data_IF_150418576827
#
_entry.id   IF_150418576827
#
_cell.length_a   1.000
_cell.length_b   1.000
_cell.length_c   1.000
_cell.angle_alpha   90.00
_cell.angle_beta   90.00
_cell.angle_gamma   90.00
#
_symmetry.space_group_name_H-M   'P 1'
#
loop_
_entity.id
_entity.type
_entity.pdbx_description
1 polymer ?
#
# COMPACT_ATOMS: atom_id res chain seq x y z
N UNK A 1 -8.57 -5.63 -9.28
CA UNK A 1 -8.06 -5.77 -7.55
C UNK A 1 -7.14 -6.82 -7.61
N UNK A 2 -6.01 -6.40 -7.41
CA UNK A 2 -5.11 -7.11 -6.50
C UNK A 2 -4.84 -7.48 -5.25
N UNK A 3 -5.13 -8.96 -4.89
CA UNK A 3 -4.86 -8.85 -3.53
C UNK A 3 -3.79 -9.41 -3.01
N UNK A 4 -3.64 -8.69 -1.45
CA UNK A 4 -2.22 -8.23 -0.75
C UNK A 4 -1.68 -9.93 -0.89
N UNK A 5 -0.08 -9.83 -1.50
CA UNK A 5 0.18 -10.62 -1.44
C UNK A 5 1.13 -12.13 0.43
N UNK A 6 0.04 -12.35 0.48
CA UNK A 6 -0.07 -13.27 2.10
C UNK A 6 1.53 -13.25 2.38
N UNK A 7 1.81 -14.23 1.37
CA UNK A 7 3.07 -14.91 1.83
C UNK A 7 4.37 -14.86 1.34
N UNK A 8 4.48 -13.27 0.40
CA UNK A 8 5.62 -12.20 0.20
C UNK A 8 5.49 -11.67 1.76
N UNK A 9 4.34 -10.84 1.86
CA UNK A 9 3.92 -9.98 3.36
C UNK A 9 4.64 -10.97 4.85
N UNK A 10 4.85 -11.96 4.66
CA UNK A 10 4.76 -12.94 6.00
C UNK A 10 6.41 -12.73 5.85
N UNK A 11 7.09 -13.19 4.41
CA UNK A 11 8.49 -13.10 4.53
C UNK A 11 9.00 -11.67 4.58
N UNK A 12 8.34 -10.79 4.10
CA UNK A 12 8.91 -9.55 4.71
C UNK A 12 9.31 -9.20 6.39
N UNK A 13 7.75 -9.68 6.76
CA UNK A 13 7.45 -9.39 7.90
C UNK A 13 8.60 -10.11 8.92
N UNK A 14 8.87 -11.33 8.64
CA UNK A 14 9.91 -12.16 9.42
C UNK A 14 10.98 -11.77 9.09
N UNK A 15 11.54 -11.43 7.98
CA UNK A 15 13.33 -11.17 7.74
C UNK A 15 13.74 -9.57 8.63
N UNK A 16 12.33 -8.51 8.01
CA UNK A 16 12.46 -7.45 8.63
C UNK A 16 12.26 -6.97 9.59
N UNK A 17 11.48 -7.83 10.68
CA UNK A 17 11.12 -6.92 12.41
C UNK A 17 9.99 -6.24 12.01
N UNK A 18 9.12 -6.40 10.83
CA UNK A 18 7.81 -5.50 10.82
C UNK A 18 6.67 -5.66 11.81
N UNK A 19 6.42 -5.12 12.53
CA UNK A 19 4.95 -5.28 13.41
C UNK A 19 3.80 -4.50 13.28
N UNK A 20 4.16 -3.77 11.76
CA UNK A 20 2.55 -3.49 11.80
C UNK A 20 2.39 -3.10 10.28
N UNK A 21 1.35 -2.99 9.89
CA UNK A 21 0.78 -2.60 7.99
C UNK A 21 -0.04 -2.25 7.92
N UNK A 22 -0.19 -1.09 7.05
CA UNK A 22 -1.31 0.10 6.67
C UNK A 22 -1.22 -0.07 5.55
N UNK A 23 -2.90 0.23 5.06
CA UNK A 23 -3.44 -0.22 3.79
C UNK A 23 -3.74 0.98 3.63
N UNK A 24 -3.75 2.16 2.25
CA UNK A 24 -4.74 2.85 2.03
C UNK A 24 -5.55 2.18 0.46
N UNK A 25 -7.07 2.16 0.77
CA UNK A 25 -8.34 2.28 0.43
C UNK A 25 -9.03 0.60 0.94
N UNK A 26 -9.62 0.98 1.73
CA UNK A 26 -10.05 -0.05 2.76
C UNK A 26 -11.37 -0.97 1.42
N UNK A 27 -12.14 -0.43 0.94
CA UNK A 27 -13.00 -0.89 0.00
C UNK A 27 -13.98 -2.14 0.99
N UNK A 28 -14.12 -3.56 0.30
CA UNK A 28 -14.60 -4.29 1.23
C UNK A 28 -13.89 -4.99 2.07
N UNK A 29 -13.01 -4.65 2.68
CA UNK A 29 -12.01 -4.69 4.23
C UNK A 29 -11.20 -6.26 4.13
N UNK A 30 -11.09 -6.87 2.53
CA UNK A 30 -10.48 -8.15 2.18
C UNK A 30 -8.74 -7.86 2.26
N UNK A 31 -8.76 -6.91 1.79
CA UNK A 31 -6.70 -6.89 2.29
C UNK A 31 -6.38 -6.03 3.70
N UNK A 32 -7.49 -5.72 4.10
CA UNK A 32 -7.47 -5.50 5.71
C UNK A 32 -7.61 -6.66 6.44
N UNK A 33 -8.54 -7.58 6.06
CA UNK A 33 -8.00 -8.71 6.40
C UNK A 33 -6.81 -9.72 6.61
N UNK A 34 -6.69 -10.10 5.37
CA UNK A 34 -5.58 -10.38 5.19
C UNK A 34 -4.25 -9.98 5.66
N UNK A 35 -4.00 -8.73 5.50
CA UNK A 35 -3.19 -8.02 6.50
C UNK A 35 -2.76 -8.62 7.98
N UNK A 36 -4.08 -8.77 8.49
CA UNK A 36 -4.46 -8.77 10.11
C UNK A 36 -4.26 -10.03 9.91
N UNK A 37 -4.04 -11.02 8.89
CA UNK A 37 -3.60 -12.68 9.60
C UNK A 37 -1.81 -12.21 9.63
N UNK A 38 -1.32 -11.68 9.13
CA UNK A 38 0.22 -11.50 8.48
C UNK A 38 0.54 -10.86 10.02
N UNK A 39 0.07 -9.37 9.97
CA UNK A 39 0.58 -8.32 10.87
C UNK A 39 0.19 -8.00 12.99
N UNK A 40 0.31 -8.26 13.77
CA UNK A 40 -0.29 -7.81 15.24
C UNK A 40 -0.89 -6.18 14.70
N UNK A 41 -0.95 -5.47 14.40
CA UNK A 41 -1.54 -4.27 13.90
C UNK A 41 -1.88 -4.02 13.00
N UNK A 42 -2.65 -3.61 12.36
CA UNK A 42 -3.37 -2.75 10.95
C UNK A 42 -4.10 -1.81 11.18
N UNK A 43 -3.91 -0.48 10.54
CA UNK A 43 -4.41 0.34 10.15
C UNK A 43 -4.89 0.07 8.45
N UNK A 44 -6.24 0.36 8.09
CA UNK A 44 -6.78 0.50 6.92
C UNK A 44 -7.51 1.92 7.08
N UNK A 45 -7.49 2.51 5.70
CA UNK A 45 -7.71 3.98 5.70
C UNK A 45 -8.51 3.90 4.61
N UNK A 46 -9.91 4.74 4.84
CA UNK A 46 -11.00 4.26 3.73
C UNK A 46 -11.54 5.96 3.99
N UNK A 47 -11.65 6.29 2.45
CA UNK A 47 -12.37 7.94 2.07
C UNK A 47 -13.71 7.61 1.69
N UNK A 48 -14.16 6.59 1.40
CA UNK A 48 -15.60 6.82 1.24
C UNK A 48 -16.66 6.24 2.84
N UNK A 49 -17.48 7.58 3.17
CA UNK A 49 -18.04 6.87 4.54
C UNK A 49 -19.07 5.98 4.56
N UNK A 50 -19.48 5.82 3.51
CA UNK A 50 -20.70 4.45 3.39
C UNK A 50 -19.63 3.15 3.53
N UNK A 51 -18.37 2.79 3.08
CA UNK A 51 -17.50 1.29 2.91
C UNK A 51 -16.91 1.71 4.31
N UNK A 52 -16.61 2.89 5.00
CA UNK A 52 -16.13 2.65 6.23
C UNK A 52 -16.73 2.32 7.56
N UNK A 53 -18.02 2.83 7.43
CA UNK A 53 -18.87 2.42 7.99
C UNK A 53 -19.20 0.76 8.03
N UNK A 54 -19.54 0.61 6.70
CA UNK A 54 -19.75 -0.93 6.63
C UNK A 54 -18.79 -2.16 7.00
N UNK A 55 -17.07 -1.65 6.74
CA UNK A 55 -15.96 -2.05 7.22
C UNK A 55 -15.98 -2.73 9.35
N UNK A 56 -16.46 -1.04 9.56
CA UNK A 56 -16.57 -1.24 11.13
C UNK A 56 -17.82 -1.79 11.81
N UNK A 57 -18.96 -2.26 10.69
CA UNK A 57 -19.73 -2.85 11.35
C UNK A 57 -20.05 -4.35 10.64
N UNK A 58 -18.58 -5.16 9.77
CA UNK A 58 -18.75 -6.37 9.27
C UNK A 58 -17.98 -6.80 9.84
N UNK A 59 -16.52 -5.85 10.31
CA UNK A 59 -15.31 -6.61 10.33
C UNK A 59 -14.91 -6.24 11.83
N UNK A 60 -14.44 -7.20 12.46
CA UNK A 60 -14.14 -6.92 13.93
C UNK A 60 -13.12 -7.94 14.17
N UNK A 61 -12.14 -7.78 14.16
CA UNK A 61 -10.64 -8.21 14.70
C UNK A 61 -9.75 -7.32 15.28
N UNK A 62 -9.08 -8.20 16.69
CA UNK A 62 -8.13 -7.66 17.25
C UNK A 62 -7.05 -7.18 16.46
N UNK A 63 -6.52 -5.93 16.91
CA UNK A 63 -5.26 -4.73 16.29
C UNK A 63 -5.69 -5.26 14.72
N UNK A 64 -6.87 -4.59 14.30
CA UNK A 64 -7.18 -4.02 13.60
C UNK A 64 -8.06 -2.81 13.15
N UNK A 65 -7.66 -1.60 13.04
CA UNK A 65 -8.32 -0.68 13.06
C UNK A 65 -8.67 -0.10 11.56
N UNK A 66 -9.85 0.64 11.83
CA UNK A 66 -10.23 1.50 10.55
C UNK A 66 -10.25 2.89 10.72
N UNK A 67 -10.04 3.33 9.80
CA UNK A 67 -9.16 5.25 9.72
C UNK A 67 -10.29 5.86 8.64
N UNK A 68 -11.32 6.96 8.93
CA UNK A 68 -11.97 7.54 8.40
C UNK A 68 -11.26 8.68 7.52
N UNK A 69 -11.01 8.89 6.45
CA UNK A 69 -10.58 10.64 5.51
C UNK A 69 -9.30 9.52 4.54
N UNK A 70 -9.03 11.05 3.82
CA UNK A 70 -8.42 10.50 2.76
C UNK A 70 -6.99 10.38 3.43
N UNK A 71 -6.53 9.33 3.16
CA UNK A 71 -5.10 8.75 3.17
C UNK A 71 -4.08 9.93 3.21
N UNK A 72 -3.62 11.00 2.10
CA UNK A 72 -3.17 12.00 2.16
C UNK A 72 -3.18 12.70 3.62
N UNK A 73 -4.62 13.11 3.80
CA UNK A 73 -4.51 13.27 5.21
C UNK A 73 -4.32 12.62 6.66
N UNK A 74 -4.85 11.22 6.00
CA UNK A 74 -4.46 10.98 7.70
C UNK A 74 -3.28 10.08 7.95
N UNK A 75 -2.29 10.11 6.71
CA UNK A 75 -1.40 9.16 6.61
C UNK A 75 0.05 9.85 7.86
N UNK A 76 0.26 11.31 7.43
CA UNK A 76 1.01 12.28 8.40
C UNK A 76 0.85 11.93 9.83
N UNK A 77 -0.73 12.17 10.43
CA UNK A 77 -0.96 11.98 11.85
C UNK A 77 -0.59 10.45 11.94
N UNK A 78 -1.71 9.79 11.44
CA UNK A 78 -0.72 7.87 11.65
C UNK A 78 0.24 8.02 11.60
N UNK A 79 1.16 8.30 10.86
CA UNK A 79 2.80 8.10 11.19
C UNK A 79 3.39 8.50 12.32
N UNK A 80 3.01 9.32 12.94
CA UNK A 80 4.01 9.67 14.32
C UNK A 80 3.14 8.46 15.32
N UNK A 81 2.00 8.27 15.43
CA UNK A 81 1.53 6.92 16.19
C UNK A 81 2.67 5.51 15.87
N UNK A 82 2.97 5.30 14.79
CA UNK A 82 3.49 3.96 14.60
C UNK A 82 4.82 4.18 14.98
N UNK A 83 5.56 3.92 16.07
CA UNK A 83 6.76 3.97 16.16
C UNK A 83 8.16 2.71 15.66
N UNK A 84 7.68 1.62 14.92
CA UNK A 84 8.02 0.69 14.41
C UNK A 84 8.13 0.39 12.77
N UNK A 85 8.92 0.16 11.85
CA UNK A 85 8.79 0.29 10.48
C UNK A 85 7.39 -0.85 10.62
N UNK A 86 7.04 -0.39 9.07
CA UNK A 86 5.64 -1.25 8.76
C UNK A 86 6.11 -1.61 7.26
N UNK A 87 4.69 -2.60 7.08
CA UNK A 87 4.60 -2.62 5.63
C UNK A 87 3.27 -1.40 4.60
N UNK A 88 3.60 -0.93 4.18
CA UNK A 88 2.34 0.22 3.34
C UNK A 88 1.93 -0.74 2.28
N UNK A 89 0.26 -0.73 1.93
CA UNK A 89 0.06 -1.77 1.05
C UNK A 89 -1.29 -0.59 0.41
N UNK A 90 -0.46 0.51 -0.48
CA UNK A 90 -0.86 1.25 -1.40
C UNK A 90 -2.09 1.00 -2.39
N UNK A 91 -3.42 1.13 -2.10
CA UNK A 91 -4.18 0.41 -2.79
C UNK A 91 -5.48 1.29 -2.71
N UNK A 92 -5.37 2.67 -2.60
CA UNK A 92 -6.36 3.73 -1.97
C UNK A 92 -6.82 4.51 -3.53
N UNK A 93 -6.41 4.17 -4.65
CA UNK A 93 -7.09 4.84 -6.24
C UNK A 93 -7.89 4.33 -5.96
N UNK A 94 -9.01 5.53 -7.20
CA UNK A 94 -10.28 5.24 -7.49
C UNK A 94 -10.26 4.13 -8.66
N UNK A 95 -11.54 3.36 -8.77
CA UNK A 95 -11.45 2.77 -9.59
C UNK A 95 -12.45 2.05 -10.15
N UNK A 96 -13.35 3.07 -10.07
CA UNK A 96 -14.70 3.15 -10.82
C UNK A 96 -15.82 3.56 -9.51
N UNK A 97 -17.39 3.00 -9.78
CA UNK A 97 -18.67 2.89 -9.20
C UNK A 97 -18.14 2.31 -8.10
N UNK A 98 -18.96 2.85 -7.44
CA UNK A 98 -18.93 2.33 -5.85
C UNK A 98 -17.19 2.76 -4.66
N UNK A 99 -16.58 3.50 -5.38
CA UNK A 99 -15.48 3.66 -4.83
C UNK A 99 -15.43 5.29 -4.46
N UNK A 100 -14.44 6.03 -4.13
CA UNK A 100 -14.31 7.62 -3.72
C UNK A 100 -12.94 7.71 -4.11
N UNK A 101 -13.21 9.27 -4.54
CA UNK A 101 -11.44 9.83 -5.01
C UNK A 101 -12.02 10.18 -6.46
N UNK A 102 -13.09 9.99 -7.30
CA UNK A 102 -13.21 11.01 -8.21
C UNK A 102 -12.71 12.51 -8.70
N UNK A 103 -12.33 13.29 -7.51
CA UNK A 103 -11.89 14.63 -7.81
C UNK A 103 -10.50 14.35 -7.57
N UNK A 104 -9.54 13.36 -7.54
CA UNK A 104 -8.11 12.89 -7.16
C UNK A 104 -8.13 11.41 -7.02
N UNK A 105 -7.81 10.87 -8.38
CA UNK A 105 -7.94 9.21 -8.50
C UNK A 105 -6.99 8.73 -8.20
N UNK A 106 -5.62 9.42 -8.15
CA UNK A 106 -4.46 8.53 -7.42
C UNK A 106 -3.75 9.43 -6.80
N UNK A 107 -4.18 9.24 -5.47
CA UNK A 107 -3.09 10.34 -4.37
C UNK A 107 -1.58 9.80 -4.12
N UNK A 108 -1.16 8.47 -4.84
CA UNK A 108 0.09 7.89 -4.69
C UNK A 108 1.38 8.11 -4.48
N UNK A 109 1.28 9.60 -4.77
CA UNK A 109 3.00 10.30 -4.66
C UNK A 109 2.77 10.87 -3.19
N UNK A 110 1.54 11.66 -2.67
CA UNK A 110 1.17 12.25 -1.94
C UNK A 110 1.45 11.44 -0.20
N UNK A 111 1.04 10.30 -0.92
CA UNK A 111 0.92 8.69 -0.16
C UNK A 111 2.50 8.42 0.49
N UNK A 112 3.03 8.51 -0.95
CA UNK A 112 5.05 8.14 -0.47
C UNK A 112 5.43 9.03 -0.04
N UNK A 113 5.18 10.41 -0.50
CA UNK A 113 5.93 11.97 0.34
C UNK A 113 5.65 11.55 1.82
N UNK A 114 4.87 11.30 2.23
CA UNK A 114 3.80 11.01 4.07
C UNK A 114 4.97 10.11 4.52
N UNK A 115 4.93 9.04 4.06
CA UNK A 115 5.52 7.62 3.94
C UNK A 115 7.03 8.11 4.56
N UNK A 116 7.74 8.71 3.52
CA UNK A 116 8.84 9.06 3.40
C UNK A 116 9.83 10.21 4.40
N UNK A 117 8.70 11.10 4.75
CA UNK A 117 8.96 11.67 6.32
C UNK A 117 9.22 11.17 7.13
N UNK A 118 8.35 9.34 7.37
CA UNK A 118 8.75 9.26 8.48
C UNK A 118 9.84 8.64 9.28
N UNK A 119 10.45 9.04 9.97
CA UNK A 119 12.05 7.96 10.93
C UNK A 119 12.20 7.18 10.33
N UNK A 120 11.14 6.20 10.50
CA UNK A 120 10.80 4.67 9.93
C UNK A 120 10.98 4.37 8.20
N UNK A 121 10.80 4.94 7.19
CA UNK A 121 10.37 4.95 5.71
C UNK A 121 11.81 4.27 5.32
N UNK A 122 13.28 4.27 5.81
CA UNK A 122 14.08 3.95 5.29
C UNK A 122 14.03 2.18 5.34
N UNK A 123 13.26 1.65 6.61
CA UNK A 123 13.19 0.48 7.09
C UNK A 123 11.81 -0.09 6.86
N UNK A 124 10.98 0.57 5.88
CA UNK A 124 9.80 0.23 5.92
C UNK A 124 9.50 -0.10 4.34
N UNK A 125 8.63 -0.98 4.00
CA UNK A 125 8.07 -1.66 2.66
C UNK A 125 7.19 -0.91 2.25
N UNK A 126 6.84 -0.69 0.90
CA UNK A 126 5.96 0.05 0.04
C UNK A 126 5.39 -1.22 -0.94
N UNK A 127 4.35 -1.63 -0.87
CA UNK A 127 3.64 -2.62 -1.83
C UNK A 127 2.55 -2.17 -2.39
N UNK A 128 2.61 -1.47 -3.87
CA UNK A 128 1.36 -0.67 -4.84
C UNK A 128 1.30 -1.30 -5.91
N UNK A 129 -0.56 -1.24 -5.34
CA UNK A 129 -1.16 -1.84 -6.08
C UNK A 129 -1.43 -1.45 -7.72
N UNK A 130 -2.02 -2.86 -8.90
CA UNK A 130 -2.19 -1.85 -10.38
C UNK A 130 -1.23 -1.17 -11.08
N UNK A 131 0.12 -1.85 -10.64
CA UNK A 131 1.14 -1.46 -11.88
C UNK A 131 0.85 -1.15 -13.44
N UNK A 132 -0.16 -2.16 -13.53
CA UNK A 132 -0.32 -1.56 -14.84
C UNK A 132 -0.93 -0.30 -15.36
N UNK A 133 -1.57 0.58 -14.26
CA UNK A 133 -2.08 2.11 -14.73
C UNK A 133 -1.11 3.12 -14.82
N UNK A 134 -0.12 2.49 -14.33
CA UNK A 134 0.92 3.73 -14.40
C UNK A 134 1.47 3.37 -15.73
N UNK A 135 1.84 2.15 -16.54
CA UNK A 135 2.28 1.90 -17.39
C UNK A 135 2.39 3.00 -18.76
N UNK A 136 1.16 3.42 -18.96
CA UNK A 136 0.80 4.40 -19.86
C UNK A 136 -0.60 5.12 -19.24
N UNK A 137 -1.26 6.32 -20.21
CA UNK A 137 -2.51 6.73 -19.74
C UNK A 137 -3.50 5.57 -18.78
N UNK A 138 -4.11 6.17 -18.36
CA UNK A 138 -5.10 4.36 -17.93
C UNK A 138 -6.17 4.48 -18.54
N UNK A 139 -6.83 3.54 -19.19
CA UNK A 139 -8.39 3.54 -19.37
C UNK A 139 -9.55 4.53 -18.87
N UNK A 140 -10.22 5.06 -20.08
CA UNK A 140 -12.04 5.10 -19.82
C UNK A 140 -12.44 4.57 -18.74
N UNK A 141 -12.45 5.00 -17.46
CA UNK A 141 -13.36 6.01 -17.22
C UNK A 141 -12.48 7.16 -16.55
N UNK A 142 -11.13 6.73 -16.07
CA UNK A 142 -10.29 7.42 -15.65
C UNK A 142 -9.86 8.87 -16.27
N UNK A 143 -9.06 9.72 -15.78
CA UNK A 143 -8.72 11.31 -15.52
C UNK A 143 -7.21 10.90 -15.93
N UNK A 144 -6.26 10.90 -17.15
CA UNK A 144 -5.00 10.65 -17.63
C UNK A 144 -4.29 11.88 -16.69
N UNK A 145 -4.68 12.83 -16.35
CA UNK A 145 -3.84 13.84 -15.54
C UNK A 145 -3.64 13.73 -14.11
N UNK A 146 -4.55 12.47 -13.45
CA UNK A 146 -5.34 12.74 -12.16
C UNK A 146 -3.92 11.39 -11.58
N UNK A 147 -3.01 10.80 -12.63
CA UNK A 147 -1.97 9.50 -12.24
C UNK A 147 -1.09 9.52 -12.70
N UNK A 148 0.06 9.16 -11.87
CA UNK A 148 1.57 9.44 -12.36
C UNK A 148 1.97 8.50 -13.82
N UNK A 149 2.93 8.92 -13.80
CA UNK A 149 3.49 7.95 -14.71
C UNK A 149 4.57 6.39 -13.99
N UNK A 150 4.40 5.57 -14.12
CA UNK A 150 5.48 4.63 -13.31
C UNK A 150 6.80 5.46 -13.19
N UNK A 151 7.35 6.02 -14.41
CA UNK A 151 8.66 6.70 -14.76
C UNK A 151 8.81 7.98 -12.97
N UNK A 152 7.68 8.60 -12.91
CA UNK A 152 7.42 9.57 -11.51
C UNK A 152 7.37 8.80 -10.23
N UNK A 153 6.60 7.63 -10.31
CA UNK A 153 6.52 6.76 -9.24
C UNK A 153 7.74 6.52 -8.43
N UNK A 154 8.44 5.22 -9.82
CA UNK A 154 10.08 4.90 -9.01
C UNK A 154 10.82 6.08 -9.12
N UNK A 155 10.95 7.16 -9.54
CA UNK A 155 11.90 8.33 -9.45
C UNK A 155 11.33 9.02 -7.67
N UNK A 156 9.72 9.19 -7.62
CA UNK A 156 9.58 9.06 -6.36
C UNK A 156 10.51 8.46 -5.16
N UNK A 157 10.13 7.49 -5.13
CA UNK A 157 10.75 5.98 -4.61
C UNK A 157 11.80 6.08 -3.92
N UNK A 158 12.53 6.47 -5.23
CA UNK A 158 14.02 6.35 -4.90
C UNK A 158 14.54 8.05 -4.50
N UNK A 159 13.78 9.04 -4.59
CA UNK A 159 14.60 10.44 -3.84
C UNK A 159 15.10 10.48 -3.03
N UNK A 160 14.16 9.96 -2.08
CA UNK A 160 14.88 10.49 -0.12
C UNK A 160 15.44 8.93 0.15
N UNK A 161 15.04 8.03 -0.01
CA UNK A 161 15.88 6.66 0.23
C UNK A 161 16.16 5.76 -0.24
N UNK A 162 17.28 4.68 -0.05
CA UNK A 162 17.50 3.95 -0.93
C UNK A 162 16.85 2.50 -0.67
N UNK A 163 16.07 2.84 -1.58
CA UNK A 163 15.30 1.33 -1.97
C UNK A 163 15.37 -0.12 -3.46
N UNK A 164 15.84 -1.05 -3.27
CA UNK A 164 15.47 -1.83 -4.07
C UNK A 164 14.11 -1.71 -4.58
N UNK A 165 13.87 -1.37 -5.58
CA UNK A 165 12.42 -1.18 -6.60
C UNK A 165 12.30 -2.74 -8.02
N UNK A 166 11.35 -2.79 -7.71
CA UNK A 166 11.06 -4.18 -8.79
C UNK A 166 9.43 -4.14 -9.01
N UNK A 167 9.06 -4.58 -10.35
CA UNK A 167 7.66 -5.13 -10.50
C UNK A 167 7.66 -6.73 -10.62
N UNK A 168 6.53 -6.55 -9.91
CA UNK A 168 6.29 -8.60 -9.89
C UNK A 168 4.42 -8.33 -10.04
N UNK A 169 4.18 -9.09 -11.28
CA UNK A 169 2.88 -9.23 -11.85
C UNK A 169 2.33 -8.07 -12.04
N UNK A 170 1.29 -7.42 -10.99
CA UNK A 170 0.23 -5.94 -10.81
C UNK A 170 1.25 -5.21 -9.89
N UNK A 171 2.18 -5.07 -9.59
CA UNK A 171 2.38 -4.18 -7.70
C UNK A 171 3.88 -3.77 -8.65
N UNK A 172 3.92 -2.77 -7.90
CA UNK A 172 5.64 -1.80 -7.75
C UNK A 172 5.65 -2.54 -5.74
N UNK A 173 7.13 -2.42 -5.66
CA UNK A 173 7.70 -3.52 -4.53
C UNK A 173 8.47 -2.37 -4.54
N UNK A 174 8.63 -1.68 -3.34
CA UNK A 174 9.68 -0.82 -2.95
C UNK A 174 10.16 -1.14 -1.31
N UNK A 175 11.41 -1.92 -1.38
CA UNK A 175 11.76 -2.26 -0.26
C UNK A 175 13.65 -1.86 0.12
N UNK A 176 13.27 -1.93 1.33
CA UNK A 176 14.99 -1.61 2.22
C UNK A 176 16.08 -2.30 1.36
N UNK A 177 17.36 -2.06 0.76
CA UNK A 177 18.34 -3.16 0.14
C UNK A 177 18.15 -4.37 0.66
N UNK A 178 18.51 -4.34 1.72
CA UNK A 178 18.91 -5.70 2.91
C UNK A 178 17.67 -6.92 2.68
N UNK A 179 16.20 -6.64 1.95
CA UNK A 179 15.17 -7.08 1.56
C UNK A 179 15.24 -7.95 0.11
N UNK A 180 16.29 -7.26 -0.77
CA UNK A 180 16.66 -8.18 -2.18
C UNK A 180 16.89 -9.28 -2.58
N UNK A 181 17.07 -10.04 -1.31
CA UNK A 181 17.48 -11.56 -1.57
C UNK A 181 16.38 -11.87 -1.60
N UNK A 182 15.16 -11.96 -0.53
CA UNK A 182 13.40 -11.93 -0.11
C UNK A 182 12.95 -12.05 -1.28
N UNK A 183 12.72 -11.02 -1.93
CA UNK A 183 12.10 -10.63 -3.08
C UNK A 183 12.62 -11.42 -4.48
N UNK A 184 13.85 -11.80 -4.91
CA UNK A 184 14.55 -12.87 -5.64
C UNK A 184 13.93 -14.36 -5.27
N UNK A 185 14.28 -14.46 -3.75
CA UNK A 185 13.22 -15.54 -3.12
C UNK A 185 12.20 -15.93 -4.05
N UNK A 186 11.27 -15.19 -3.55
CA UNK A 186 10.03 -15.30 -3.67
C UNK A 186 9.43 -14.89 -5.16
N UNK A 187 10.38 -14.06 -6.22
CA UNK A 187 10.12 -14.55 -7.68
C UNK A 187 10.51 -16.27 -7.95
N UNK A 188 11.30 -16.22 -7.42
CA UNK A 188 11.67 -17.99 -8.51
C UNK A 188 11.14 -18.73 -7.66
N UNK A 189 10.26 -19.11 -6.74
CA UNK A 189 9.43 -19.90 -5.97
C UNK A 189 7.49 -19.87 -6.75
N UNK A 190 7.53 -18.48 -7.51
CA UNK A 190 6.77 -18.28 -7.95
C UNK A 190 6.61 -18.62 -9.14
N UNK A 191 7.67 -18.31 -10.22
CA UNK A 191 8.15 -19.27 -11.52
C UNK A 191 7.99 -20.11 -11.64
N UNK A 192 7.90 -20.86 -10.56
CA UNK A 192 8.01 -22.29 -10.52
C UNK A 192 7.44 -22.95 -10.66
N UNK A 193 5.94 -22.37 -10.44
CA UNK A 193 4.28 -23.04 -10.62
C UNK A 193 3.78 -23.18 -11.93
#
# INVERSE_FOLDING_TARGET
MGDVPISLSQMLRDSLGLAAAVETGTFMGRGAQALRSVFPRVWSIELSDELYYAACREISAPGLTFVYGSSVQVLPALLTEIAEPALFWLDGHYSGEGTAGVEMECPLLEEIAAIDASPNAPRSVLLIDDARLFLGPPPDPHKPDHWPTLMSVLDTLRTKHDRYLTLFEDMVIAVPPAARTIIESYYRTQSSQ
#
